data_IF_750030263144
#
_entry.id   IF_750030263144
#
_cell.length_a   1.000
_cell.length_b   1.000
_cell.length_c   1.000
_cell.angle_alpha   90.00
_cell.angle_beta   90.00
_cell.angle_gamma   90.00
#
_symmetry.space_group_name_H-M   'P 1'
#
loop_
_entity.id
_entity.type
_entity.pdbx_description
1 polymer ?
#
# COMPACT_ATOMS: atom_id res chain seq x y z
N UNK A 1 20.74 59.01 -43.88
CA UNK A 1 20.72 57.25 -43.77
C UNK A 1 19.99 56.89 -43.10
N UNK A 2 19.19 55.96 -43.89
CA UNK A 2 18.21 55.54 -43.45
C UNK A 2 18.41 54.07 -42.65
N UNK A 3 17.76 53.31 -41.34
CA UNK A 3 18.30 51.91 -40.99
C UNK A 3 16.97 51.48 -40.65
N UNK A 4 16.50 50.36 -41.75
CA UNK A 4 15.51 49.67 -41.52
C UNK A 4 15.46 48.33 -40.28
N UNK A 5 14.10 48.68 -39.35
CA UNK A 5 14.05 47.30 -38.13
C UNK A 5 13.38 46.24 -39.29
N UNK A 6 14.19 44.79 -39.42
CA UNK A 6 13.29 44.05 -39.81
C UNK A 6 12.86 43.12 -38.56
N UNK A 7 11.49 42.81 -38.52
CA UNK A 7 10.80 42.10 -37.42
C UNK A 7 10.83 40.82 -38.13
N UNK A 8 11.32 39.64 -37.40
CA UNK A 8 11.51 37.91 -37.74
C UNK A 8 10.25 37.71 -37.39
N UNK A 9 9.08 36.70 -37.93
CA UNK A 9 8.22 36.24 -37.68
C UNK A 9 8.15 34.66 -38.08
N UNK A 10 8.38 34.02 -36.69
CA UNK A 10 8.76 32.54 -37.03
C UNK A 10 7.09 31.78 -36.87
N UNK A 11 6.72 31.48 -38.06
CA UNK A 11 5.78 30.61 -38.29
C UNK A 11 5.92 29.37 -37.30
N UNK A 12 4.78 28.49 -36.69
CA UNK A 12 5.37 27.21 -36.40
C UNK A 12 4.79 26.46 -37.48
N UNK A 13 4.73 25.49 -38.23
CA UNK A 13 4.42 24.42 -38.90
C UNK A 13 4.10 23.31 -37.88
N UNK A 14 2.34 22.71 -37.89
CA UNK A 14 2.10 21.71 -36.96
C UNK A 14 2.73 20.67 -37.97
N UNK A 15 3.20 19.60 -38.15
CA UNK A 15 2.83 18.69 -39.20
C UNK A 15 2.10 17.28 -37.96
N UNK A 16 0.66 17.04 -38.39
CA UNK A 16 -0.10 16.17 -38.19
C UNK A 16 0.53 14.69 -38.91
N UNK A 17 0.78 13.57 -38.16
CA UNK A 17 1.59 12.00 -38.65
C UNK A 17 -0.12 11.65 -38.81
N UNK A 18 -0.56 10.90 -40.01
CA UNK A 18 -1.82 9.95 -39.99
C UNK A 18 -1.96 8.63 -39.25
N UNK A 19 -3.42 8.37 -39.23
CA UNK A 19 -3.66 7.30 -38.32
C UNK A 19 -3.99 6.07 -39.45
N UNK A 20 -3.27 5.13 -39.07
CA UNK A 20 -2.85 3.94 -39.00
C UNK A 20 -4.13 2.50 -38.74
N UNK A 21 -5.00 2.38 -39.53
CA UNK A 21 -5.35 0.77 -39.15
C UNK A 21 -4.35 -0.42 -39.94
N UNK A 22 -4.22 -1.42 -38.81
CA UNK A 22 -3.60 -2.51 -39.39
C UNK A 22 -4.97 -3.76 -39.06
N UNK A 23 -5.80 -4.35 -39.73
CA UNK A 23 -5.64 -5.84 -39.20
C UNK A 23 -4.93 -6.84 -40.09
N UNK A 24 -4.63 -7.94 -39.45
CA UNK A 24 -4.26 -9.23 -39.25
C UNK A 24 -3.44 -9.83 -40.76
N UNK A 25 -2.43 -10.60 -40.10
CA UNK A 25 -1.68 -11.69 -40.47
C UNK A 25 -0.92 -11.60 -41.13
N UNK A 26 0.64 -12.12 -41.04
CA UNK A 26 1.25 -12.64 -41.11
C UNK A 26 2.36 -13.58 -40.71
N UNK A 27 2.56 -14.58 -40.25
CA UNK A 27 3.63 -15.60 -39.55
C UNK A 27 5.00 -15.31 -39.78
N UNK A 28 5.76 -15.16 -39.03
CA UNK A 28 7.39 -15.59 -39.19
C UNK A 28 7.92 -15.25 -37.26
N UNK A 29 8.49 -16.34 -36.56
CA UNK A 29 8.82 -15.89 -35.14
C UNK A 29 10.41 -15.46 -35.12
N UNK A 30 10.28 -14.52 -33.83
CA UNK A 30 11.22 -14.27 -33.35
C UNK A 30 10.59 -14.19 -31.59
N UNK A 31 11.16 -15.26 -30.90
CA UNK A 31 10.54 -15.51 -29.62
C UNK A 31 11.41 -14.69 -28.86
N UNK A 32 11.29 -13.24 -28.65
CA UNK A 32 11.65 -12.29 -27.37
C UNK A 32 10.37 -12.02 -26.66
N UNK A 33 11.23 -12.80 -25.42
CA UNK A 33 10.23 -12.69 -23.85
C UNK A 33 9.76 -10.97 -23.85
N UNK A 34 8.93 -10.43 -24.42
CA UNK A 34 8.72 -8.72 -24.04
C UNK A 34 8.06 -9.20 -22.68
N UNK A 35 8.40 -9.21 -21.49
CA UNK A 35 7.31 -8.63 -20.51
C UNK A 35 6.37 -8.18 -20.47
N UNK A 36 5.52 -7.92 -20.71
CA UNK A 36 4.22 -6.84 -20.85
C UNK A 36 3.54 -6.89 -19.22
N UNK A 37 4.20 -6.38 -18.20
CA UNK A 37 3.29 -5.64 -17.25
C UNK A 37 2.22 -5.14 -16.83
N UNK A 38 1.27 -6.21 -17.20
CA UNK A 38 -0.35 -6.38 -16.94
C UNK A 38 -0.58 -5.66 -15.77
N UNK A 39 -1.51 -4.84 -14.90
CA UNK A 39 -1.76 -4.82 -13.35
C UNK A 39 -2.51 -5.68 -12.43
N UNK A 40 -2.20 -7.13 -13.04
CA UNK A 40 -2.57 -8.44 -12.91
C UNK A 40 -2.11 -9.17 -11.90
N UNK A 41 -0.83 -8.61 -11.41
CA UNK A 41 0.05 -9.80 -10.76
C UNK A 41 -0.57 -9.74 -9.31
N UNK A 42 -1.10 -9.08 -8.34
CA UNK A 42 -1.29 -9.20 -7.49
C UNK A 42 -3.01 -10.03 -7.10
N UNK A 43 -3.67 -9.79 -7.60
CA UNK A 43 -4.91 -10.70 -7.62
C UNK A 43 -4.35 -12.15 -8.22
N UNK A 44 -3.94 -12.24 -9.17
CA UNK A 44 -3.30 -13.60 -9.91
C UNK A 44 -2.60 -14.20 -9.25
N UNK A 45 -1.68 -13.25 -8.30
CA UNK A 45 -0.58 -14.12 -7.62
C UNK A 45 -1.67 -14.84 -6.59
N UNK A 46 -1.93 -14.61 -5.90
CA UNK A 46 -3.32 -15.01 -4.61
C UNK A 46 -4.29 -15.80 -5.43
N UNK A 47 -5.10 -15.82 -6.76
CA UNK A 47 -6.10 -16.35 -7.61
C UNK A 47 -5.20 -18.02 -7.83
N UNK A 48 -4.04 -17.86 -8.49
CA UNK A 48 -3.48 -18.92 -9.12
C UNK A 48 -2.60 -19.82 -8.51
N UNK A 49 -2.47 -19.45 -7.46
CA UNK A 49 -2.45 -20.27 -6.24
C UNK A 49 -3.20 -21.30 -5.81
N UNK A 50 -4.58 -20.76 -5.29
CA UNK A 50 -5.38 -21.39 -4.98
C UNK A 50 -5.97 -22.56 -5.83
N UNK A 51 -5.66 -22.77 -7.25
CA UNK A 51 -6.04 -23.48 -8.22
C UNK A 51 -5.33 -24.74 -8.29
N UNK A 52 -4.20 -25.05 -7.70
CA UNK A 52 -2.94 -26.23 -7.82
C UNK A 52 -3.74 -27.04 -6.95
N UNK A 53 -4.57 -27.15 -5.90
CA UNK A 53 -4.90 -28.18 -4.57
C UNK A 53 -6.29 -28.12 -4.78
N UNK A 54 -7.40 -29.28 -4.46
CA UNK A 54 -8.38 -30.02 -5.29
C UNK A 54 -9.39 -29.38 -4.26
N UNK A 55 -10.58 -28.42 -5.01
CA UNK A 55 -11.79 -28.57 -4.70
C UNK A 55 -12.16 -28.21 -3.36
N UNK A 56 -11.86 -27.58 -2.39
CA UNK A 56 -12.44 -26.33 -0.95
C UNK A 56 -11.77 -24.76 -1.37
N UNK A 57 -13.05 -23.90 -1.26
CA UNK A 57 -12.50 -22.60 -1.05
C UNK A 57 -11.05 -22.88 0.07
N UNK A 58 -10.20 -22.70 -0.46
CA UNK A 58 -8.94 -22.57 0.45
C UNK A 58 -8.54 -21.90 1.39
N UNK A 59 -9.09 -22.61 2.65
CA UNK A 59 -9.32 -22.62 4.03
C UNK A 59 -7.89 -23.11 4.89
N UNK A 60 -6.88 -21.35 5.02
CA UNK A 60 -5.95 -21.85 5.96
C UNK A 60 -6.47 -21.68 7.25
N UNK A 61 -5.75 -22.60 8.36
CA UNK A 61 -5.82 -22.51 9.59
C UNK A 61 -4.58 -21.60 10.00
N UNK A 62 -5.47 -19.94 10.55
CA UNK A 62 -5.03 -18.68 11.49
C UNK A 62 -4.47 -19.04 12.31
N UNK A 63 -5.02 -20.03 13.46
CA UNK A 63 -4.20 -20.81 14.31
C UNK A 63 -2.76 -20.62 14.15
N UNK A 64 -2.16 -20.80 12.80
CA UNK A 64 -0.69 -21.46 12.36
C UNK A 64 -0.12 -19.79 12.06
N UNK A 65 -1.26 -18.81 12.11
CA UNK A 65 -0.05 -17.56 11.36
C UNK A 65 0.46 -16.55 12.80
N UNK A 66 1.75 -16.63 12.47
CA UNK A 66 2.76 -15.83 13.61
C UNK A 66 3.11 -14.48 13.28
N UNK A 67 3.20 -13.41 14.13
CA UNK A 67 2.99 -12.11 13.58
C UNK A 67 5.21 -12.12 13.74
N UNK A 68 5.85 -11.51 12.42
CA UNK A 68 6.66 -11.11 12.52
C UNK A 68 7.08 -10.64 13.38
N UNK A 69 8.35 -10.78 14.47
CA UNK A 69 9.03 -10.23 15.61
C UNK A 69 10.12 -8.63 15.11
N UNK A 70 9.85 -7.79 15.73
CA UNK A 70 11.62 -6.61 16.42
C UNK A 70 12.16 -6.72 16.33
N UNK A 71 13.30 -6.50 16.49
CA UNK A 71 14.29 -6.08 17.80
C UNK A 71 13.55 -6.11 19.08
N UNK A 72 13.27 -4.99 18.96
CA UNK A 72 12.31 -4.61 20.36
C UNK A 72 10.88 -4.86 19.79
N UNK A 73 10.21 -5.86 20.24
CA UNK A 73 8.89 -6.58 20.13
C UNK A 73 7.73 -5.32 20.77
N UNK A 74 6.81 -5.84 19.87
CA UNK A 74 5.38 -4.95 20.49
C UNK A 74 4.61 -5.75 21.65
N UNK A 75 3.70 -5.45 22.52
CA UNK A 75 2.95 -6.44 23.35
C UNK A 75 2.30 -7.53 22.19
N UNK A 76 2.14 -8.81 23.07
CA UNK A 76 1.20 -9.35 22.30
C UNK A 76 -0.08 -9.26 22.19
N UNK A 77 -1.02 -9.82 21.36
CA UNK A 77 -2.36 -9.40 21.76
C UNK A 77 -3.22 -9.62 22.67
N UNK A 78 -4.15 -9.07 23.49
CA UNK A 78 -4.59 -9.29 24.88
C UNK A 78 -4.74 -10.44 24.60
N UNK A 79 -5.01 -11.08 26.04
CA UNK A 79 -5.70 -12.43 26.45
C UNK A 79 -6.96 -12.59 25.91
N UNK A 80 -7.17 -14.08 25.44
CA UNK A 80 -8.30 -14.09 24.59
C UNK A 80 -9.06 -13.08 22.98
N UNK A 81 -7.89 -12.57 22.45
CA UNK A 81 -7.80 -12.23 21.00
C UNK A 81 -7.75 -13.24 20.22
N UNK A 82 -8.52 -12.96 19.28
CA UNK A 82 -8.20 -14.05 18.51
C UNK A 82 -8.05 -13.60 16.61
N UNK A 83 -7.32 -13.72 16.25
CA UNK A 83 -6.99 -13.49 14.65
C UNK A 83 -8.25 -13.83 13.61
N UNK A 84 -8.50 -12.37 13.14
CA UNK A 84 -9.57 -13.14 12.14
C UNK A 84 -9.47 -12.35 10.59
N UNK A 85 -8.36 -11.71 10.60
CA UNK A 85 -7.39 -11.11 9.24
C UNK A 85 -6.13 -10.50 9.08
N UNK A 86 -5.56 -10.84 8.04
CA UNK A 86 -4.38 -10.56 8.10
C UNK A 86 -4.22 -9.13 6.16
N UNK A 87 -4.25 -8.05 6.00
CA UNK A 87 -3.53 -7.76 5.13
C UNK A 87 -2.29 -7.02 4.79
N UNK A 88 -2.15 -7.17 3.44
CA UNK A 88 -1.43 -5.97 2.69
C UNK A 88 -2.09 -5.05 2.36
N UNK A 89 -1.51 -3.52 3.06
CA UNK A 89 -1.55 -2.06 2.46
C UNK A 89 -0.57 -1.68 1.66
N UNK A 90 -1.50 -1.11 0.39
CA UNK A 90 -0.43 -0.35 -0.18
C UNK A 90 -1.17 0.82 -0.39
N UNK A 91 -0.14 2.25 -0.20
CA UNK A 91 -0.82 3.57 -0.07
C UNK A 91 0.16 5.03 0.29
N UNK A 92 -0.13 5.52 0.98
CA UNK A 92 0.64 6.81 1.37
C UNK A 92 0.32 7.51 2.57
N UNK A 93 1.63 7.73 3.28
CA UNK A 93 1.88 8.42 4.67
C UNK A 93 1.65 9.72 4.03
N UNK A 94 0.63 10.86 4.95
CA UNK A 94 0.28 12.20 4.76
C UNK A 94 1.02 12.69 6.10
N UNK A 95 1.82 14.22 5.12
CA UNK A 95 2.31 15.05 6.54
C UNK A 95 2.13 16.55 5.88
N UNK A 96 2.47 17.12 7.32
CA UNK A 96 2.07 18.55 7.08
C UNK A 96 3.49 19.33 7.56
N UNK A 97 3.73 20.56 7.17
CA UNK A 97 5.30 21.08 7.42
C UNK A 97 4.69 22.17 7.89
N UNK A 98 5.87 23.15 8.55
CA UNK A 98 6.02 24.48 9.27
C UNK A 98 6.65 25.28 7.82
N UNK A 99 6.53 25.70 7.37
CA UNK A 99 7.28 26.66 5.88
C UNK A 99 8.05 27.51 6.40
N UNK A 100 7.71 28.05 7.69
CA UNK A 100 8.52 29.07 8.32
C UNK A 100 9.53 28.73 8.72
N UNK A 101 9.87 27.61 9.28
CA UNK A 101 10.66 26.51 9.76
C UNK A 101 11.34 25.72 9.32
N UNK A 102 12.17 25.77 8.24
CA UNK A 102 13.18 24.60 7.35
C UNK A 102 13.42 23.72 7.68
N UNK A 103 13.80 23.61 9.93
CA UNK A 103 14.28 22.77 10.30
C UNK A 103 13.08 21.65 11.46
N UNK A 104 12.09 22.71 11.04
CA UNK A 104 10.67 21.79 11.45
C UNK A 104 11.03 20.26 11.29
N UNK A 105 10.21 19.79 12.27
CA UNK A 105 10.12 18.18 12.02
C UNK A 105 8.97 18.06 11.25
N UNK A 106 8.76 17.29 9.79
CA UNK A 106 7.50 16.75 9.52
C UNK A 106 6.33 16.33 10.29
N UNK A 107 5.33 16.96 10.42
CA UNK A 107 4.03 16.06 11.56
C UNK A 107 3.51 15.62 10.57
N UNK A 108 2.71 14.03 11.02
CA UNK A 108 1.66 12.72 10.40
C UNK A 108 0.82 13.24 10.55
N UNK A 109 -0.13 13.37 9.25
CA UNK A 109 -1.36 13.73 9.11
C UNK A 109 -2.45 12.63 8.30
N UNK A 110 -2.15 11.43 9.33
CA UNK A 110 -2.99 10.46 8.82
C UNK A 110 -2.28 10.08 7.36
N UNK A 111 -3.23 8.81 7.04
CA UNK A 111 -2.64 7.84 6.37
C UNK A 111 -3.66 7.15 5.30
N UNK A 112 -3.84 7.12 3.85
CA UNK A 112 -4.84 6.12 3.06
C UNK A 112 -4.01 5.08 2.41
N UNK A 113 -4.80 3.78 2.68
CA UNK A 113 -4.15 2.57 1.93
C UNK A 113 -5.05 1.70 1.49
N UNK A 114 -5.29 0.86 0.67
CA UNK A 114 -6.00 -0.05 0.14
C UNK A 114 -5.95 -1.39 0.46
N UNK A 115 -6.40 -2.23 1.34
CA UNK A 115 -6.04 -3.59 1.76
C UNK A 115 -6.37 -4.75 1.05
N UNK A 116 -5.30 -5.58 0.90
CA UNK A 116 -5.61 -7.04 0.32
C UNK A 116 -5.46 -8.10 1.23
N UNK A 117 -6.24 -9.08 0.99
CA UNK A 117 -6.47 -10.06 1.50
C UNK A 117 -5.49 -10.90 1.58
N UNK A 118 -4.23 -11.42 2.67
CA UNK A 118 -3.41 -12.11 2.69
C UNK A 118 -3.27 -13.40 4.12
N UNK A 119 -4.91 -13.48 4.59
CA UNK A 119 -5.01 -14.61 5.72
C UNK A 119 -3.99 -15.91 5.94
N UNK A 120 -4.42 -16.43 4.49
CA UNK A 120 -3.47 -17.82 4.28
C UNK A 120 -2.21 -17.65 3.60
N UNK A 121 -1.74 -16.20 2.94
CA UNK A 121 -0.41 -16.58 3.26
C UNK A 121 0.38 -16.01 4.54
N UNK A 122 0.01 -15.50 5.77
CA UNK A 122 0.11 -15.32 6.86
C UNK A 122 0.44 -16.64 7.80
N UNK A 123 -0.79 -17.62 7.07
CA UNK A 123 -0.77 -19.49 7.76
C UNK A 123 0.17 -19.75 7.32
N UNK A 124 0.01 -19.88 6.05
CA UNK A 124 0.99 -21.20 5.37
C UNK A 124 2.16 -21.03 4.67
N UNK A 125 2.82 -19.75 5.01
CA UNK A 125 3.47 -19.35 4.30
C UNK A 125 4.42 -17.87 4.21
N UNK A 126 4.47 -17.57 5.80
CA UNK A 126 5.00 -16.40 6.40
C UNK A 126 6.14 -15.72 6.04
N UNK A 127 7.22 -16.54 5.39
CA UNK A 127 8.46 -15.82 4.63
C UNK A 127 8.04 -15.47 3.13
N UNK A 128 7.39 -15.67 2.90
CA UNK A 128 6.84 -14.74 1.40
C UNK A 128 5.83 -13.50 2.35
N UNK A 129 4.65 -13.94 3.00
CA UNK A 129 4.87 -12.61 3.78
C UNK A 129 5.54 -11.79 3.89
N UNK A 130 6.44 -11.94 4.66
CA UNK A 130 7.81 -10.84 5.16
C UNK A 130 7.69 -9.76 3.78
N UNK A 131 7.98 -11.00 2.48
CA UNK A 131 8.78 -9.83 1.38
C UNK A 131 7.26 -9.08 0.64
N UNK A 132 6.15 -9.06 0.93
CA UNK A 132 5.35 -8.28 0.29
C UNK A 132 5.04 -6.91 0.51
N UNK A 133 5.26 -6.56 1.53
CA UNK A 133 5.39 -5.19 1.33
C UNK A 133 6.71 -4.63 0.81
N UNK A 134 7.51 -4.59 0.98
CA UNK A 134 8.71 -4.57 0.05
C UNK A 134 8.40 -4.68 -1.52
N UNK A 135 7.71 -5.56 -2.02
CA UNK A 135 7.19 -6.00 -3.45
C UNK A 135 5.92 -4.77 -3.36
N UNK A 136 5.46 -4.60 -2.58
CA UNK A 136 3.95 -4.05 -2.97
C UNK A 136 4.03 -2.77 -2.71
N UNK A 137 5.91 -1.65 -2.42
CA UNK A 137 5.51 -0.40 -2.43
C UNK A 137 6.36 -0.34 -3.69
N UNK A 138 6.66 -1.01 -5.08
CA UNK A 138 7.51 -1.11 -5.75
C UNK A 138 6.36 -0.39 -7.08
N UNK A 139 5.08 -0.90 -6.88
CA UNK A 139 4.07 -0.98 -7.55
C UNK A 139 2.46 0.47 -7.34
N UNK A 140 2.25 0.30 -8.08
CA UNK A 140 0.90 2.03 -8.43
C UNK A 140 0.74 1.83 -6.88
N UNK A 141 0.34 3.34 -6.40
CA UNK A 141 -0.97 2.80 -5.56
C UNK A 141 -2.33 2.73 -6.12
N UNK A 142 -2.75 1.97 -5.39
CA UNK A 142 -4.41 1.85 -5.98
C UNK A 142 -5.42 2.76 -5.98
N UNK A 143 -5.66 3.61 -6.80
CA UNK A 143 -6.26 4.87 -7.03
C UNK A 143 -7.81 4.84 -7.85
N UNK A 144 -8.44 3.19 -7.30
CA UNK A 144 -9.76 2.87 -7.94
C UNK A 144 -10.31 1.83 -7.01
N UNK A 145 -11.67 2.00 -6.74
CA UNK A 145 -12.34 1.34 -6.35
C UNK A 145 -13.34 0.44 -7.28
N UNK A 146 -13.21 0.88 -8.39
CA UNK A 146 -14.06 0.48 -9.79
C UNK A 146 -13.58 -1.61 -9.57
N UNK A 147 -15.11 -1.64 -9.61
CA UNK A 147 -15.70 -2.77 -8.78
C UNK A 147 -15.05 -4.24 -10.22
N UNK A 148 -14.97 -3.59 -11.13
CA UNK A 148 -14.52 -4.34 -12.71
C UNK A 148 -13.04 -4.48 -12.82
N UNK A 149 -12.48 -3.94 -12.12
CA UNK A 149 -10.69 -4.27 -11.98
C UNK A 149 -10.51 -4.90 -11.50
N UNK A 150 -9.61 -5.93 -11.82
CA UNK A 150 -8.87 -7.17 -11.81
C UNK A 150 -8.50 -7.28 -9.85
N UNK A 151 -7.75 -5.87 -9.76
CA UNK A 151 -7.44 -6.20 -8.55
C UNK A 151 -8.46 -5.69 -7.45
N UNK A 152 -9.44 -5.00 -7.72
CA UNK A 152 -10.52 -4.98 -6.76
C UNK A 152 -11.14 -6.69 -6.28
N UNK A 153 -10.87 -7.41 -6.85
CA UNK A 153 -11.21 -8.66 -6.54
C UNK A 153 -10.59 -9.07 -5.18
N UNK A 154 -9.05 -8.93 -5.13
CA UNK A 154 -8.33 -9.06 -3.61
C UNK A 154 -8.49 -8.32 -3.12
N UNK A 155 -9.13 -7.24 -3.43
CA UNK A 155 -9.26 -5.72 -2.23
C UNK A 155 -10.20 -6.65 -1.20
N UNK A 156 -8.99 -6.51 0.47
CA UNK A 156 -10.02 -6.84 1.30
C UNK A 156 -10.88 -5.62 2.13
N UNK A 157 -10.40 -4.16 1.79
CA UNK A 157 -10.95 -2.69 2.22
C UNK A 157 -10.24 -2.07 2.28
N UNK A 158 -10.24 -1.04 2.91
CA UNK A 158 -9.27 0.58 3.09
C UNK A 158 -8.96 0.94 4.11
N UNK A 159 -7.79 1.05 4.63
CA UNK A 159 -7.25 2.08 5.57
C UNK A 159 -7.43 3.50 5.61
N UNK A 160 -7.78 4.38 6.55
CA UNK A 160 -7.54 5.71 6.87
C UNK A 160 -8.00 6.16 7.66
N UNK A 161 -7.60 7.55 7.93
CA UNK A 161 -7.71 8.45 8.80
C UNK A 161 -9.11 9.05 9.12
N UNK A 162 -10.03 8.87 10.02
CA UNK A 162 -11.25 9.94 10.30
C UNK A 162 -10.74 11.49 10.74
N UNK A 163 -9.54 11.26 11.38
CA UNK A 163 -9.18 12.75 12.14
C UNK A 163 -7.93 12.58 12.15
N UNK A 164 -6.84 13.44 12.77
CA UNK A 164 -5.78 13.63 12.81
C UNK A 164 -5.03 12.59 13.54
N UNK A 165 -5.78 11.75 14.31
CA UNK A 165 -5.65 10.72 15.73
C UNK A 165 -5.86 9.22 15.19
N UNK A 166 -7.12 9.16 14.19
CA UNK A 166 -7.97 7.62 14.98
C UNK A 166 -7.52 7.01 13.50
N UNK A 167 -7.13 6.06 13.01
CA UNK A 167 -6.87 5.14 11.94
C UNK A 167 -8.23 4.65 12.00
N UNK A 168 -8.83 4.23 11.03
CA UNK A 168 -10.19 3.69 10.92
C UNK A 168 -9.71 2.12 9.70
N UNK A 169 -10.40 1.34 9.98
CA UNK A 169 -10.27 0.42 9.13
C UNK A 169 -11.81 -0.31 8.78
N UNK A 170 -11.69 0.01 7.37
CA UNK A 170 -13.43 -0.76 6.04
C UNK A 170 -12.69 -1.86 5.68
N UNK A 171 -13.53 -2.72 6.36
CA UNK A 171 -13.09 -4.12 5.72
C UNK A 171 -14.30 -4.67 4.99
N UNK A 172 -15.56 -3.85 5.06
CA UNK A 172 -16.47 -3.98 4.20
C UNK A 172 -16.59 -3.02 2.86
N UNK A 173 -16.96 -3.83 1.82
CA UNK A 173 -16.99 -3.95 0.95
C UNK A 173 -18.12 -4.35 0.00
N UNK A 174 -18.11 -3.95 -1.64
CA UNK A 174 -19.30 -4.66 -2.23
C UNK A 174 -19.16 -6.18 -2.17
N UNK A 175 -17.83 -6.99 -2.14
CA UNK A 175 -17.91 -7.78 -1.94
C UNK A 175 -17.53 -8.80 -1.10
N UNK A 176 -17.19 -8.48 0.21
CA UNK A 176 -16.87 -8.79 1.36
C UNK A 176 -17.43 -7.76 2.57
N UNK A 177 -17.95 -8.83 3.60
CA UNK A 177 -18.12 -7.97 5.11
C UNK A 177 -17.61 -8.63 6.06
N UNK A 178 -16.25 -8.18 6.55
CA UNK A 178 -15.25 -8.29 7.40
C UNK A 178 -15.35 -7.65 8.77
N UNK A 179 -16.10 -6.80 8.36
CA UNK A 179 -16.25 -5.54 9.65
C UNK A 179 -15.37 -4.29 9.26
N UNK A 180 -15.71 -3.64 10.75
CA UNK A 180 -15.03 -2.36 10.15
C UNK A 180 -14.79 -2.00 11.89
N UNK A 181 -13.91 -0.33 12.15
CA UNK A 181 -12.96 -0.32 13.57
C UNK A 181 -12.47 1.14 13.33
N UNK A 182 -12.22 1.65 14.41
CA UNK A 182 -11.65 2.91 14.69
C UNK A 182 -10.77 2.51 16.00
N UNK A 183 -9.60 3.34 15.85
CA UNK A 183 -8.43 2.65 16.67
C UNK A 183 -7.62 3.87 16.86
N UNK A 184 -7.18 3.63 17.71
CA UNK A 184 -6.01 4.60 18.30
C UNK A 184 -4.56 4.05 18.75
N UNK A 185 -3.43 4.62 19.07
CA UNK A 185 -2.41 4.24 18.99
C UNK A 185 -2.34 3.63 20.92
N UNK A 186 -1.64 2.50 20.76
CA UNK A 186 -1.42 1.77 22.29
C UNK A 186 -0.02 1.82 22.47
N UNK A 187 0.64 1.05 21.12
CA UNK A 187 2.53 1.07 21.37
C UNK A 187 3.00 1.10 20.22
N UNK A 188 4.23 1.31 20.21
CA UNK A 188 5.39 1.49 18.67
C UNK A 188 6.08 1.09 19.27
N UNK A 189 7.29 0.54 18.14
CA UNK A 189 8.49 -0.30 18.00
C UNK A 189 9.37 0.41 16.36
N UNK A 190 10.27 0.95 16.41
CA UNK A 190 11.13 1.36 15.13
C UNK A 190 10.43 0.41 14.06
N UNK A 191 10.70 0.30 12.82
CA UNK A 191 10.65 -0.71 11.35
C UNK A 191 12.13 -1.71 11.87
N UNK A 192 12.82 -2.64 11.92
CA UNK A 192 13.89 -2.86 11.55
C UNK A 192 14.95 -2.18 10.45
N UNK A 193 15.98 -2.10 11.20
CA UNK A 193 17.04 -1.18 9.71
C UNK A 193 16.99 -1.98 8.80
N UNK A 194 16.86 -3.22 8.81
CA UNK A 194 16.61 -3.96 7.09
C UNK A 194 15.54 -3.61 6.32
N UNK A 195 14.51 -3.04 7.04
CA UNK A 195 13.65 -2.20 6.11
C UNK A 195 13.47 -1.72 5.05
N UNK A 196 12.88 -1.75 4.08
CA UNK A 196 13.26 -1.02 2.88
C UNK A 196 12.28 0.69 2.86
N UNK A 197 13.57 1.09 2.74
CA UNK A 197 13.44 2.66 2.77
C UNK A 197 12.43 3.32 2.18
N UNK A 198 12.31 2.93 1.03
CA UNK A 198 11.17 3.96 0.25
C UNK A 198 11.45 3.05 -1.15
N UNK A 199 9.89 3.30 -2.38
CA UNK A 199 10.45 2.70 -3.61
C UNK A 199 11.80 2.50 -4.35
N UNK A 200 12.12 1.39 -4.88
CA UNK A 200 13.15 1.28 -5.40
C UNK A 200 14.36 1.04 -4.37
N UNK A 201 13.90 1.12 -3.32
CA UNK A 201 14.86 0.94 -2.40
C UNK A 201 15.67 2.92 -2.06
N UNK A 202 14.93 3.63 -2.34
CA UNK A 202 15.25 5.41 -2.44
C UNK A 202 13.98 5.41 -1.49
N UNK A 203 14.61 6.68 -0.07
CA UNK A 203 13.41 7.01 0.90
C UNK A 203 14.59 7.62 1.97
N UNK A 204 13.20 7.88 3.10
CA UNK A 204 14.00 8.17 3.99
C UNK A 204 13.52 7.07 5.47
N UNK A 205 13.06 5.94 5.03
CA UNK A 205 12.76 4.94 5.58
C UNK A 205 12.31 4.71 6.41
N UNK A 206 11.47 3.44 6.67
CA UNK A 206 9.74 2.58 6.96
C UNK A 206 9.64 2.96 8.23
N UNK A 207 8.02 3.62 8.12
CA UNK A 207 7.42 3.91 9.36
C UNK A 207 7.60 2.93 10.58
N UNK A 208 7.34 3.53 11.79
CA UNK A 208 7.46 2.19 12.68
C UNK A 208 5.99 1.31 13.05
N UNK A 209 6.40 0.20 13.35
CA UNK A 209 5.68 -1.16 13.79
C UNK A 209 4.75 -0.43 14.77
N UNK A 210 3.28 -0.53 14.86
CA UNK A 210 2.64 -0.36 15.90
C UNK A 210 1.67 -1.27 15.96
N UNK A 211 1.23 -1.09 17.45
CA UNK A 211 -0.24 -2.16 17.95
C UNK A 211 -1.38 -0.73 18.23
N UNK A 212 -2.44 -0.84 17.56
CA UNK A 212 -3.16 -0.33 17.77
C UNK A 212 -4.27 -0.33 18.45
N UNK A 213 -5.36 -0.24 19.73
CA UNK A 213 -5.88 -0.21 20.58
C UNK A 213 -7.46 0.31 19.72
N UNK A 214 -8.72 -0.64 19.71
CA UNK A 214 -9.94 -0.39 19.48
C UNK A 214 -10.20 1.11 20.36
N UNK A 215 -11.01 1.82 19.83
CA UNK A 215 -10.83 3.28 20.63
C UNK A 215 -11.81 3.11 21.02
N UNK A 216 -13.08 2.31 20.73
CA UNK A 216 -14.53 1.75 21.81
C UNK A 216 -14.43 0.35 22.28
N UNK A 217 -14.81 -0.19 22.68
CA UNK A 217 -14.73 -1.76 22.97
C UNK A 217 -16.46 -2.37 22.53
N UNK A 218 -17.76 -1.00 22.13
CA UNK A 218 -18.69 -1.59 21.70
C UNK A 218 -18.77 -0.69 20.23
N UNK A 219 -19.39 -2.20 19.54
CA UNK A 219 -19.59 -1.58 17.69
C UNK A 219 -18.39 -1.50 16.77
N UNK A 220 -17.39 -2.09 17.11
CA UNK A 220 -15.85 -2.70 16.45
C UNK A 220 -16.19 -3.83 16.04
N UNK A 221 -15.71 -4.52 15.05
CA UNK A 221 -15.29 -5.62 14.40
C UNK A 221 -13.61 -6.01 14.87
N UNK A 222 -13.17 -5.24 15.35
CA UNK A 222 -11.62 -5.69 15.83
C UNK A 222 -11.67 -4.97 16.77
N UNK A 223 -10.63 -5.40 18.00
CA UNK A 223 -10.25 -4.62 19.15
C UNK A 223 -8.89 -4.50 19.28
N UNK A 224 -7.90 -5.20 18.28
CA UNK A 224 -6.75 -4.41 17.68
C UNK A 224 -6.28 -4.91 16.95
N UNK A 225 -5.04 -4.00 16.05
CA UNK A 225 -4.73 -4.02 15.36
C UNK A 225 -2.96 -3.76 15.17
N UNK A 226 -2.61 -4.80 14.30
CA UNK A 226 -0.89 -4.48 14.41
C UNK A 226 -0.37 -3.98 13.13
N UNK A 227 0.24 -2.84 12.70
CA UNK A 227 0.78 -2.76 11.89
C UNK A 227 2.27 -3.22 11.32
N UNK A 228 2.88 -3.72 10.43
CA UNK A 228 4.00 -5.04 10.62
C UNK A 228 4.71 -4.77 9.44
N UNK A 229 5.84 -4.92 9.36
CA UNK A 229 6.80 -5.63 7.72
C UNK A 229 6.55 -4.47 7.18
N UNK A 230 6.57 -2.96 7.61
CA UNK A 230 6.03 -1.70 7.33
C UNK A 230 7.01 -1.39 6.32
N UNK A 231 7.09 -1.06 4.94
CA UNK A 231 8.07 -0.49 3.57
C UNK A 231 7.37 0.61 3.46
N UNK A 232 8.72 1.62 3.67
CA UNK A 232 8.90 3.54 3.26
C UNK A 232 7.66 3.87 3.99
N UNK A 233 7.60 5.42 3.30
CA UNK A 233 6.50 6.25 4.38
C UNK A 233 7.35 7.23 5.09
N UNK A 234 8.30 6.87 5.27
CA UNK A 234 9.20 8.18 6.75
C UNK A 234 9.37 9.13 5.50
N UNK A 235 8.80 10.51 6.33
CA UNK A 235 9.43 11.54 5.99
C UNK A 235 10.57 11.98 5.49
N UNK A 236 11.19 12.90 4.93
CA UNK A 236 12.81 14.01 5.19
C UNK A 236 12.79 14.22 7.15
N UNK A 237 13.68 14.04 7.24
CA UNK A 237 14.09 14.90 8.75
C UNK A 237 13.87 16.06 9.20
N UNK A 238 13.84 17.03 7.44
CA UNK A 238 13.21 18.74 8.06
C UNK A 238 12.27 18.52 7.23
N UNK A 239 11.84 19.95 7.40
CA UNK A 239 10.73 20.50 5.96
C UNK A 239 11.76 21.23 4.94
N UNK A 240 12.91 21.55 5.10
CA UNK A 240 13.91 22.35 4.06
C UNK A 240 12.93 21.23 2.65
N UNK A 241 12.78 22.45 1.82
CA UNK A 241 12.55 22.03 0.31
C UNK A 241 10.91 21.22 0.72
N UNK A 242 10.56 21.08 1.38
CA UNK A 242 8.79 20.38 1.23
C UNK A 242 7.75 21.30 0.90
N UNK A 243 6.92 20.91 0.65
CA UNK A 243 5.39 21.46 0.37
C UNK A 243 4.84 21.65 2.10
N UNK A 244 3.60 22.33 2.23
CA UNK A 244 2.94 22.54 3.16
C UNK A 244 2.32 20.96 3.75
N UNK A 245 1.70 20.54 2.43
CA UNK A 245 1.14 19.23 2.50
C UNK A 245 2.10 18.22 1.95
N UNK A 246 2.30 17.22 1.99
CA UNK A 246 2.64 15.98 0.98
C UNK A 246 2.54 14.73 1.69
N UNK A 247 2.88 13.58 0.42
CA UNK A 247 2.06 12.23 0.86
C UNK A 247 4.08 11.67 0.52
N UNK A 248 4.12 10.37 1.50
CA UNK A 248 5.20 9.54 1.10
C UNK A 248 4.67 7.94 0.71
N UNK A 249 4.97 7.52 0.22
CA UNK A 249 4.98 5.78 -0.40
C UNK A 249 4.85 5.00 0.75
N UNK A 250 3.83 4.17 1.13
CA UNK A 250 4.35 3.12 2.22
C UNK A 250 3.69 1.76 1.66
N UNK A 251 3.80 0.60 2.28
CA UNK A 251 3.06 -0.40 2.75
C UNK A 251 3.63 -1.11 3.64
N UNK A 252 2.68 -1.57 4.51
CA UNK A 252 2.55 -2.51 5.55
C UNK A 252 1.22 -4.05 5.76
N UNK A 253 2.30 -4.76 6.57
CA UNK A 253 1.14 -5.74 7.07
C UNK A 253 0.26 -5.47 7.98
N UNK A 254 -0.69 -5.29 8.06
CA UNK A 254 -2.10 -5.06 8.83
C UNK A 254 -2.95 -6.92 9.49
N UNK A 255 -2.58 -6.83 10.96
CA UNK A 255 -2.97 -7.65 11.46
C UNK A 255 -3.96 -7.67 12.21
N UNK A 256 -5.16 -7.95 12.32
CA UNK A 256 -6.36 -7.46 12.66
C UNK A 256 -7.00 -8.29 13.49
N UNK A 257 -7.17 -8.59 15.21
CA UNK A 257 -7.82 -9.31 16.26
C UNK A 257 -9.16 -9.33 17.19
N UNK A 258 -10.21 -10.11 16.98
CA UNK A 258 -11.37 -9.43 17.62
C UNK A 258 -11.03 -9.83 19.00
#
# INVERSE_FOLDING_TARGET
MKVSFYTALLASTAIAAPAAHWGQDSRSGDRGMQHRWDGSSYADFNRQWHHGRDSQRGSCDLRNAVMPAAPTPLPPPAAGRVLSHVAIGRGNQNYTCDLSNSTAVPVAAGAVATLFNVSCLAADMPELLARMCPIALDLPVPSSDDTNSPIYQGMSGHHYFTDNTTPFFDLDTGAHAYGRGAFKKGDSTPAPESAVRGPYGEGNGSVAWLRLDAKTTSGQAFQEVYRLNTAGGQPPKTCQGMPETFSVPYAAEYWLFQ
#
